data_IF_892377822978
#
_entry.id   IF_892377822978
#
_cell.length_a   1.000
_cell.length_b   1.000
_cell.length_c   1.000
_cell.angle_alpha   90.00
_cell.angle_beta   90.00
_cell.angle_gamma   90.00
#
_symmetry.space_group_name_H-M   'P 1'
#
loop_
_entity.id
_entity.type
_entity.pdbx_description
1 polymer ?
#
# COMPACT_ATOMS: atom_id res chain seq x y z
N UNK A 1 -38.92 5.52 -14.69
CA UNK A 1 -37.00 5.68 -14.11
C UNK A 1 -37.12 4.97 -12.57
N UNK A 2 -36.80 3.97 -12.64
CA UNK A 2 -36.74 3.12 -11.22
C UNK A 2 -35.71 3.86 -10.52
N UNK A 3 -35.75 5.09 -9.17
CA UNK A 3 -34.71 5.27 -8.52
C UNK A 3 -34.13 4.10 -7.88
N UNK A 4 -33.13 4.06 -7.34
CA UNK A 4 -31.72 2.99 -6.86
C UNK A 4 -32.01 3.90 -5.56
N UNK A 5 -32.36 3.39 -4.55
CA UNK A 5 -32.27 4.20 -2.76
C UNK A 5 -31.44 3.27 -2.34
N UNK A 6 -29.96 3.93 -1.60
CA UNK A 6 -29.16 3.12 -0.94
C UNK A 6 -29.63 3.69 0.90
N UNK A 7 -29.72 2.76 1.69
CA UNK A 7 -30.07 3.00 3.05
C UNK A 7 -28.37 2.96 3.90
N UNK A 8 -28.49 3.82 4.37
CA UNK A 8 -26.78 3.72 4.93
C UNK A 8 -27.32 4.02 6.62
N UNK A 9 -26.78 3.00 7.47
CA UNK A 9 -26.78 3.66 8.93
C UNK A 9 -26.37 4.30 9.69
N UNK A 10 -27.08 5.84 10.15
CA UNK A 10 -26.28 6.94 10.65
C UNK A 10 -26.39 6.80 12.35
N UNK A 11 -24.98 6.32 12.45
CA UNK A 11 -24.82 6.42 13.80
C UNK A 11 -24.09 7.69 14.00
N UNK A 12 -24.67 8.34 15.26
CA UNK A 12 -24.71 9.57 16.14
C UNK A 12 -24.19 9.61 17.32
N UNK A 13 -22.80 9.45 17.31
CA UNK A 13 -21.78 9.45 18.61
C UNK A 13 -22.22 10.90 19.48
N UNK A 14 -22.42 10.53 20.50
CA UNK A 14 -22.42 12.34 21.46
C UNK A 14 -20.40 12.70 21.42
N UNK A 15 -20.35 14.02 21.44
CA UNK A 15 -18.74 14.22 21.73
C UNK A 15 -18.61 14.24 23.14
N UNK A 16 -17.50 13.74 23.15
CA UNK A 16 -16.89 14.28 24.35
C UNK A 16 -16.17 15.43 24.38
N UNK A 17 -15.46 16.13 26.07
CA UNK A 17 -15.08 17.35 25.59
C UNK A 17 -13.65 17.53 25.15
N UNK A 18 -12.83 16.58 24.11
CA UNK A 18 -11.66 16.83 23.30
C UNK A 18 -11.82 17.28 22.03
N UNK A 19 -11.30 17.91 21.56
CA UNK A 19 -11.52 18.69 20.06
C UNK A 19 -11.36 17.36 19.42
N UNK A 20 -12.59 17.21 18.60
CA UNK A 20 -12.97 16.41 17.38
C UNK A 20 -13.09 17.24 16.16
N UNK A 21 -12.90 15.99 15.29
CA UNK A 21 -13.72 16.23 13.94
C UNK A 21 -14.83 16.24 12.99
N UNK A 22 -15.47 16.56 12.56
CA UNK A 22 -16.96 16.06 12.04
C UNK A 22 -16.48 14.60 10.75
N UNK A 23 -17.01 14.10 10.38
CA UNK A 23 -16.68 13.35 9.01
C UNK A 23 -16.18 14.39 7.62
N UNK A 24 -15.45 13.84 7.22
CA UNK A 24 -14.82 14.40 5.88
C UNK A 24 -15.61 14.12 4.36
N UNK A 25 -15.98 15.77 3.74
CA UNK A 25 -16.71 15.62 2.90
C UNK A 25 -15.88 15.85 1.84
N UNK A 26 -16.10 15.34 0.76
CA UNK A 26 -15.77 15.91 -0.77
C UNK A 26 -16.44 17.05 -1.29
N UNK A 27 -16.03 17.89 -1.54
CA UNK A 27 -16.80 19.04 -2.24
C UNK A 27 -15.97 19.63 -3.62
N UNK A 28 -16.93 19.75 -4.80
CA UNK A 28 -16.76 20.54 -6.01
C UNK A 28 -16.22 22.37 -5.70
N UNK A 29 -15.49 23.17 -6.03
CA UNK A 29 -15.59 24.63 -5.94
C UNK A 29 -17.05 25.06 -6.81
N UNK A 30 -17.80 25.67 -6.93
CA UNK A 30 -18.50 26.32 -7.90
C UNK A 30 -17.59 27.37 -8.66
N UNK A 31 -17.69 27.65 -9.36
CA UNK A 31 -16.76 29.07 -10.72
C UNK A 31 -16.98 30.13 -9.88
N UNK A 32 -17.67 30.71 -8.83
CA UNK A 32 -18.19 31.65 -8.37
C UNK A 32 -17.63 31.91 -7.03
N UNK A 33 -17.19 30.72 -6.17
CA UNK A 33 -16.46 30.85 -5.15
C UNK A 33 -16.93 30.74 -3.75
N UNK A 34 -18.71 30.87 -3.99
CA UNK A 34 -19.34 31.53 -2.57
C UNK A 34 -19.68 29.99 -2.54
N UNK A 35 -20.13 29.05 -2.75
CA UNK A 35 -21.06 27.52 -2.61
C UNK A 35 -20.07 26.63 -2.69
N UNK A 36 -20.17 25.79 -1.37
CA UNK A 36 -19.32 24.69 -1.72
C UNK A 36 -20.55 23.58 -1.34
N UNK A 37 -20.17 23.28 -2.69
CA UNK A 37 -20.95 21.74 -3.41
C UNK A 37 -20.77 20.54 -2.59
N UNK A 38 -21.60 19.54 -2.57
CA UNK A 38 -21.31 18.24 -1.80
C UNK A 38 -20.60 17.21 -3.07
N UNK A 39 -19.81 16.49 -3.23
CA UNK A 39 -19.45 15.52 -4.28
C UNK A 39 -19.64 14.34 -3.64
N UNK A 40 -20.70 13.54 -4.10
CA UNK A 40 -21.20 12.05 -3.33
C UNK A 40 -20.73 11.37 -3.37
N UNK A 41 -19.37 11.16 -4.24
CA UNK A 41 -18.76 9.82 -4.72
C UNK A 41 -17.74 10.10 -3.79
N UNK A 42 -17.14 8.94 -4.22
CA UNK A 42 -15.48 8.83 -3.51
C UNK A 42 -14.52 8.23 -4.76
N UNK A 43 -15.13 8.30 -5.75
CA UNK A 43 -14.72 7.68 -7.05
C UNK A 43 -14.11 9.58 -8.18
N UNK A 44 -13.03 9.28 -8.24
CA UNK A 44 -12.45 10.49 -8.82
C UNK A 44 -11.89 10.17 -10.31
N UNK A 45 -13.08 10.37 -11.32
CA UNK A 45 -12.27 9.81 -12.62
C UNK A 45 -10.69 10.91 -13.44
N UNK A 46 -10.73 11.42 -14.53
CA UNK A 46 -9.16 11.45 -14.79
C UNK A 46 -9.58 12.93 -15.25
N UNK A 47 -10.76 12.81 -15.66
CA UNK A 47 -11.22 14.46 -15.94
C UNK A 47 -11.32 15.85 -14.66
N UNK A 48 -11.13 14.63 -13.07
CA UNK A 48 -11.44 15.87 -11.94
C UNK A 48 -9.98 16.00 -11.92
N UNK A 49 -9.81 16.85 -11.83
CA UNK A 49 -7.98 17.30 -12.07
C UNK A 49 -8.06 17.95 -10.14
N UNK A 50 -9.36 18.17 -9.49
CA UNK A 50 -9.10 19.22 -8.07
C UNK A 50 -10.16 18.20 -7.11
N UNK A 51 -10.05 17.94 -5.98
CA UNK A 51 -10.09 17.41 -4.86
C UNK A 51 -10.61 18.24 -3.87
N UNK A 52 -12.01 19.18 -3.72
CA UNK A 52 -12.37 20.11 -2.45
C UNK A 52 -12.31 18.90 -1.57
N UNK A 53 -12.12 19.16 -0.41
CA UNK A 53 -12.83 18.59 1.28
C UNK A 53 -13.23 19.76 2.03
N UNK A 54 -13.88 19.83 2.86
CA UNK A 54 -14.33 20.27 4.04
C UNK A 54 -14.68 19.25 5.25
N UNK A 55 -14.21 19.80 6.30
CA UNK A 55 -14.53 19.38 7.78
C UNK A 55 -14.35 20.55 8.81
N UNK A 56 -15.12 20.11 9.83
CA UNK A 56 -15.50 21.02 10.80
C UNK A 56 -14.53 20.76 12.48
N UNK A 57 -14.03 21.52 12.80
CA UNK A 57 -13.07 20.61 14.32
C UNK A 57 -14.24 21.41 15.33
N UNK A 58 -14.41 21.07 16.31
CA UNK A 58 -15.34 21.13 17.43
C UNK A 58 -14.32 21.29 18.38
N UNK A 59 -15.09 21.43 19.94
CA UNK A 59 -14.14 21.60 20.97
C UNK A 59 -12.99 22.03 21.02
N UNK A 60 -12.34 22.50 19.82
CA UNK A 60 -10.85 23.65 19.88
C UNK A 60 -11.08 24.47 21.34
N UNK A 61 -12.21 25.51 21.07
CA UNK A 61 -11.79 26.40 22.53
C UNK A 61 -11.22 25.45 24.18
N UNK A 62 -11.81 24.41 24.55
CA UNK A 62 -11.66 23.65 25.70
C UNK A 62 -10.75 22.95 25.62
N UNK A 63 -9.48 22.67 24.09
CA UNK A 63 -9.21 21.88 24.33
C UNK A 63 -7.44 22.95 23.92
N UNK A 64 -7.42 24.18 22.91
CA UNK A 64 -6.18 25.40 23.15
C UNK A 64 -6.77 25.94 23.71
N UNK A 65 -8.02 26.62 24.50
CA UNK A 65 -8.01 28.09 24.55
C UNK A 65 -8.86 28.78 23.84
N UNK A 66 -9.49 30.05 24.54
CA UNK A 66 -9.86 31.04 23.80
C UNK A 66 -8.77 31.40 22.78
N UNK A 67 -9.12 31.66 21.67
CA UNK A 67 -7.74 31.83 20.61
C UNK A 67 -6.42 31.22 20.36
N UNK A 68 -6.63 30.18 20.96
CA UNK A 68 -5.36 29.22 21.05
C UNK A 68 -5.40 28.69 19.67
N UNK A 69 -3.88 29.02 19.58
CA UNK A 69 -3.28 28.40 18.08
C UNK A 69 -3.28 26.63 17.77
N UNK A 70 -3.17 26.31 16.64
CA UNK A 70 -3.04 24.98 16.44
C UNK A 70 -2.95 24.52 14.93
N UNK A 71 -3.15 23.24 14.63
CA UNK A 71 -2.81 23.06 13.04
C UNK A 71 -3.67 22.20 12.53
N UNK A 72 -4.14 22.38 11.61
CA UNK A 72 -5.15 21.54 10.65
C UNK A 72 -3.99 20.76 9.52
N UNK A 73 -4.10 19.50 9.43
CA UNK A 73 -3.51 18.41 8.22
C UNK A 73 -3.85 18.14 8.05
N UNK A 74 -4.23 17.89 6.16
CA UNK A 74 -4.79 16.98 5.16
C UNK A 74 -3.65 16.61 4.61
N UNK A 75 -3.91 15.64 4.03
CA UNK A 75 -2.77 14.48 3.75
C UNK A 75 -3.31 13.02 2.63
N UNK A 76 -3.03 13.26 1.22
CA UNK A 76 -3.32 11.70 0.54
C UNK A 76 -1.95 10.61 1.20
N UNK A 77 -3.17 9.70 1.36
CA UNK A 77 -1.80 8.61 1.96
C UNK A 77 -2.33 7.39 0.98
N UNK A 78 -1.68 6.18 0.52
CA UNK A 78 -1.54 4.86 -0.01
C UNK A 78 -2.65 3.98 0.55
N UNK A 79 -3.54 3.85 0.69
CA UNK A 79 -4.50 2.98 1.13
C UNK A 79 -3.96 1.38 1.23
N UNK A 80 -3.32 0.71 0.34
CA UNK A 80 -2.73 -0.44 0.98
C UNK A 80 -0.62 -0.27 1.70
N UNK A 81 0.08 0.48 0.84
CA UNK A 81 0.58 0.69 1.64
C UNK A 81 1.10 1.63 2.78
N UNK A 82 0.49 2.56 3.14
CA UNK A 82 0.42 3.77 4.48
C UNK A 82 1.38 4.49 3.63
N UNK A 83 1.68 5.62 4.38
CA UNK A 83 2.05 6.75 4.14
C UNK A 83 1.77 7.87 2.78
N UNK A 84 2.15 8.74 2.99
CA UNK A 84 1.88 10.23 2.31
C UNK A 84 2.51 10.36 0.91
N UNK A 85 1.32 10.39 -0.04
CA UNK A 85 1.85 10.37 -1.45
C UNK A 85 2.41 11.75 -1.74
N UNK A 86 3.63 11.39 -2.31
CA UNK A 86 4.32 12.69 -2.53
C UNK A 86 4.03 13.59 -2.04
N UNK A 87 3.97 15.24 -2.68
CA UNK A 87 3.61 16.24 -1.85
C UNK A 87 1.98 16.35 -1.52
N UNK A 88 1.62 15.31 -1.46
CA UNK A 88 -0.27 15.95 -1.22
C UNK A 88 -0.48 15.84 0.33
N UNK A 89 0.16 17.00 0.50
CA UNK A 89 -0.09 17.52 2.21
C UNK A 89 -0.35 19.04 2.35
N UNK A 90 -0.85 19.43 3.00
CA UNK A 90 -1.56 20.40 3.66
C UNK A 90 -1.38 20.94 4.95
N UNK A 91 -0.69 22.11 5.28
CA UNK A 91 -0.78 22.26 6.98
C UNK A 91 -1.45 23.76 6.80
N UNK A 92 -2.72 24.27 7.70
CA UNK A 92 -3.14 25.20 8.16
C UNK A 92 -3.02 25.77 8.96
N UNK A 93 -2.86 26.50 9.86
CA UNK A 93 -2.50 27.20 10.96
C UNK A 93 -4.26 27.68 11.34
N UNK A 94 -4.27 27.26 12.18
CA UNK A 94 -6.07 27.53 13.40
C UNK A 94 -6.12 28.43 14.29
N UNK A 95 -7.18 28.87 14.31
CA UNK A 95 -7.28 29.35 15.75
C UNK A 95 -8.48 29.34 16.76
N UNK A 96 -8.37 28.42 17.58
CA UNK A 96 -9.40 27.85 18.24
C UNK A 96 -10.77 28.74 18.07
N UNK A 97 -12.00 28.18 18.36
CA UNK A 97 -13.27 28.71 17.85
C UNK A 97 -14.28 27.63 18.38
N UNK A 98 -15.96 28.34 18.47
CA UNK A 98 -16.98 27.17 18.97
C UNK A 98 -16.72 25.98 17.86
N UNK A 99 -16.41 26.44 16.18
CA UNK A 99 -16.39 25.62 15.47
C UNK A 99 -15.61 26.01 14.72
N UNK A 100 -14.54 25.42 13.97
CA UNK A 100 -13.73 26.07 12.80
C UNK A 100 -13.44 24.96 11.63
N UNK A 101 -14.01 25.54 10.54
CA UNK A 101 -14.03 24.74 9.27
C UNK A 101 -13.27 24.80 8.75
N UNK A 102 -12.62 23.64 8.10
CA UNK A 102 -11.22 23.30 7.53
C UNK A 102 -11.55 23.05 6.12
N UNK A 103 -11.81 24.01 4.63
CA UNK A 103 -12.11 24.05 3.48
C UNK A 103 -10.42 23.49 2.81
N UNK A 104 -9.84 23.19 2.21
CA UNK A 104 -9.02 22.66 1.21
C UNK A 104 -9.13 21.92 -0.13
N UNK A 105 -8.48 22.58 -0.83
CA UNK A 105 -8.44 21.96 -2.05
C UNK A 105 -6.99 21.03 -2.86
N UNK A 106 -7.07 20.25 -3.17
CA UNK A 106 -6.09 19.01 -3.60
C UNK A 106 -5.88 19.16 -5.06
N UNK A 107 -5.03 19.69 -5.53
CA UNK A 107 -4.45 19.25 -7.44
C UNK A 107 -4.16 18.01 -7.58
N UNK A 108 -5.04 17.38 -7.79
CA UNK A 108 -4.83 15.52 -8.05
C UNK A 108 -4.90 15.12 -9.78
N UNK A 109 -4.59 16.32 -10.35
CA UNK A 109 -4.16 15.73 -12.09
C UNK A 109 -3.24 15.14 -12.15
N UNK A 110 -1.99 14.95 -10.89
CA UNK A 110 -0.91 14.18 -11.35
C UNK A 110 -0.99 12.86 -10.01
N UNK A 111 -1.95 12.77 -9.46
CA UNK A 111 -2.29 11.55 -8.55
C UNK A 111 -2.68 10.67 -9.65
N UNK A 112 -1.87 9.36 -9.55
CA UNK A 112 -1.68 8.39 -10.35
C UNK A 112 -3.22 7.48 -10.34
N UNK A 113 -3.66 6.69 -10.84
CA UNK A 113 -4.46 5.53 -10.46
C UNK A 113 -4.52 4.94 -9.44
N UNK A 114 -5.08 4.59 -8.55
CA UNK A 114 -4.86 3.80 -6.98
C UNK A 114 -6.11 4.04 -6.27
N UNK A 115 -6.07 3.85 -5.03
CA UNK A 115 -7.12 3.61 -4.01
C UNK A 115 -5.97 4.39 -2.93
N UNK A 116 -6.75 5.34 -1.98
CA UNK A 116 -6.15 6.46 -1.42
C UNK A 116 -7.17 6.85 -0.30
N UNK A 117 -6.51 6.98 1.10
CA UNK A 117 -6.96 7.71 2.16
C UNK A 117 -6.55 9.19 2.16
N UNK A 118 -7.64 9.71 2.41
CA UNK A 118 -7.31 11.14 2.68
C UNK A 118 -7.78 11.54 4.36
N UNK A 119 -6.32 11.63 5.18
CA UNK A 119 -6.23 11.81 6.21
C UNK A 119 -6.86 13.75 6.29
N UNK A 120 -7.43 13.63 7.18
CA UNK A 120 -6.84 15.30 8.29
C UNK A 120 -7.09 14.81 9.98
N UNK A 121 -6.21 15.72 10.62
CA UNK A 121 -5.71 15.85 11.65
C UNK A 121 -5.47 16.88 12.15
N UNK A 122 -6.39 16.67 13.69
CA UNK A 122 -5.40 18.26 14.62
C UNK A 122 -4.48 18.18 14.97
N UNK A 123 -3.83 18.72 15.20
CA UNK A 123 -2.56 19.30 15.71
C UNK A 123 -2.16 19.99 16.53
N UNK A 124 -1.48 20.18 17.68
CA UNK A 124 -1.11 21.24 18.92
C UNK A 124 0.37 21.82 18.15
N UNK A 125 0.37 22.70 18.85
CA UNK A 125 1.23 23.70 18.58
C UNK A 125 2.91 23.35 18.40
N UNK A 126 3.03 21.61 19.23
CA UNK A 126 4.57 21.11 19.42
C UNK A 126 3.77 20.03 18.11
N UNK A 127 3.38 19.79 16.96
CA UNK A 127 2.62 18.88 16.08
C UNK A 127 2.48 17.23 16.39
N UNK A 128 1.76 17.38 18.39
CA UNK A 128 1.97 16.20 18.56
C UNK A 128 -0.12 16.08 17.89
N UNK A 129 -0.45 14.58 17.42
CA UNK A 129 -1.49 14.69 17.37
C UNK A 129 -2.38 14.48 18.08
N UNK A 130 -3.86 15.54 17.77
CA UNK A 130 -4.46 15.53 18.85
C UNK A 130 -5.98 14.62 18.24
N UNK A 131 -5.98 14.68 16.90
CA UNK A 131 -7.64 14.03 16.18
C UNK A 131 -7.51 13.74 15.36
N UNK A 132 -7.72 13.09 14.32
CA UNK A 132 -7.62 11.73 13.00
C UNK A 132 -8.81 11.37 12.56
N UNK A 133 -9.09 11.63 11.25
CA UNK A 133 -10.19 11.68 10.28
C UNK A 133 -9.78 11.15 8.99
N UNK A 134 -10.27 9.72 8.45
CA UNK A 134 -9.56 9.36 7.15
C UNK A 134 -10.87 8.84 6.73
N UNK A 135 -10.86 9.39 5.29
CA UNK A 135 -11.90 9.18 4.14
C UNK A 135 -10.89 8.57 2.78
N UNK A 136 -11.83 7.23 2.73
CA UNK A 136 -11.25 6.60 1.31
C UNK A 136 -11.81 7.30 -0.12
N UNK A 137 -10.84 7.09 -0.91
CA UNK A 137 -11.39 7.61 -2.03
C UNK A 137 -10.71 6.40 -3.50
N UNK A 138 -10.89 6.64 -4.66
CA UNK A 138 -10.45 5.92 -5.78
C UNK A 138 -10.12 7.06 -6.69
N UNK A 139 -9.17 6.77 -7.09
CA UNK A 139 -8.55 7.92 -8.33
C UNK A 139 -8.31 7.08 -9.89
N UNK A 140 -9.02 7.03 -10.52
CA UNK A 140 -9.01 6.98 -12.06
C UNK A 140 -8.21 7.63 -13.18
N UNK A 141 -7.12 7.70 -12.95
CA UNK A 141 -5.85 8.52 -13.31
C UNK A 141 -5.50 7.39 -14.12
N UNK A 142 -5.62 7.29 -15.50
CA UNK A 142 -4.55 6.46 -16.53
C UNK A 142 -3.52 7.47 -17.45
N UNK A 143 -2.77 8.16 -16.36
CA UNK A 143 -1.59 8.99 -16.45
C UNK A 143 -0.97 7.50 -17.25
N UNK A 144 -0.77 7.44 -18.54
CA UNK A 144 0.38 7.00 -19.40
C UNK A 144 1.91 7.69 -18.93
N UNK A 145 2.74 6.75 -18.00
CA UNK A 145 3.58 7.33 -17.64
C UNK A 145 4.67 6.84 -19.24
N UNK A 146 4.60 8.17 -19.74
CA UNK A 146 5.89 8.11 -20.82
C UNK A 146 6.94 8.26 -19.89
N UNK A 147 8.05 7.51 -19.65
CA UNK A 147 9.27 7.78 -19.51
C UNK A 147 9.47 9.26 -19.69
N UNK A 148 9.71 9.86 -20.55
CA UNK A 148 9.63 11.29 -20.77
C UNK A 148 9.33 12.33 -19.86
N UNK A 149 8.05 11.92 -19.23
CA UNK A 149 7.39 12.70 -18.12
C UNK A 149 7.71 12.61 -17.14
N UNK A 150 8.21 11.11 -16.64
CA UNK A 150 9.35 11.62 -15.34
C UNK A 150 10.11 12.11 -15.51
N UNK A 151 10.90 12.39 -16.28
CA UNK A 151 11.99 13.15 -16.58
C UNK A 151 12.34 14.76 -16.22
N UNK A 152 10.80 15.28 -16.46
CA UNK A 152 10.62 16.89 -16.76
C UNK A 152 10.78 17.50 -15.03
N UNK A 153 11.00 16.80 -14.19
CA UNK A 153 11.28 16.54 -12.82
C UNK A 153 13.24 16.59 -13.08
N UNK A 154 13.88 17.96 -13.41
CA UNK A 154 15.34 18.12 -13.92
C UNK A 154 16.27 16.90 -12.56
N UNK A 155 16.41 15.93 -13.24
CA UNK A 155 17.43 15.02 -12.32
C UNK A 155 18.57 15.59 -12.33
N UNK A 156 19.10 16.54 -11.02
CA UNK A 156 20.49 16.45 -10.96
C UNK A 156 21.50 14.75 -11.01
N UNK A 157 22.68 15.25 -11.09
CA UNK A 157 23.10 14.10 -10.25
C UNK A 157 22.79 13.11 -9.36
N UNK A 158 22.65 11.74 -9.36
CA UNK A 158 21.65 11.24 -8.28
C UNK A 158 22.28 9.89 -8.39
N UNK A 159 21.59 9.11 -6.81
CA UNK A 159 22.67 7.70 -6.83
C UNK A 159 22.25 6.70 -7.64
N UNK A 160 21.83 6.36 -8.69
CA UNK A 160 21.37 5.56 -9.76
C UNK A 160 22.28 5.75 -11.30
N UNK A 161 23.19 6.73 -10.96
CA UNK A 161 24.42 7.17 -12.14
C UNK A 161 25.49 6.44 -12.10
N UNK A 162 25.85 5.56 -10.40
CA UNK A 162 26.39 4.66 -9.90
C UNK A 162 26.32 3.45 -10.97
N UNK A 163 24.86 3.44 -11.50
CA UNK A 163 24.57 2.07 -11.77
C UNK A 163 24.59 1.82 -13.41
N UNK A 164 25.97 1.24 -13.98
CA UNK A 164 26.36 0.98 -15.69
C UNK A 164 25.49 -0.30 -16.06
N UNK A 165 25.67 -1.12 -15.18
CA UNK A 165 25.65 -2.86 -16.11
C UNK A 165 24.23 -2.79 -16.26
N UNK A 166 24.26 -3.34 -17.51
CA UNK A 166 22.74 -3.13 -17.99
C UNK A 166 21.74 -4.37 -17.12
N UNK A 167 22.15 -5.26 -16.98
CA UNK A 167 21.51 -7.04 -16.72
C UNK A 167 21.26 -6.05 -15.15
N UNK A 168 22.45 -5.83 -14.38
CA UNK A 168 22.37 -5.34 -12.73
C UNK A 168 20.85 -4.42 -12.66
N UNK A 169 20.83 -3.84 -13.90
CA UNK A 169 19.29 -2.71 -14.05
C UNK A 169 18.55 -3.33 -13.86
N UNK A 170 18.37 -4.22 -15.13
CA UNK A 170 16.80 -5.01 -15.13
C UNK A 170 16.90 -6.02 -13.91
N UNK A 171 17.81 -6.59 -13.41
CA UNK A 171 17.49 -7.03 -12.21
C UNK A 171 17.10 -6.24 -11.11
N UNK A 172 17.39 -5.20 -11.38
CA UNK A 172 16.62 -3.81 -10.18
C UNK A 172 15.58 -3.79 -9.97
N UNK A 173 14.91 -3.50 -11.34
CA UNK A 173 13.58 -2.95 -11.84
C UNK A 173 12.78 -4.28 -10.99
N UNK A 174 13.17 -5.11 -11.49
CA UNK A 174 12.35 -6.28 -11.81
C UNK A 174 12.17 -7.18 -10.26
N UNK A 175 13.23 -6.85 -9.41
CA UNK A 175 13.31 -6.95 -7.91
C UNK A 175 12.62 -5.89 -7.20
N UNK A 176 11.97 -4.60 -7.65
CA UNK A 176 10.93 -3.54 -6.89
C UNK A 176 9.92 -4.19 -7.51
N UNK A 177 9.29 -4.98 -8.17
CA UNK A 177 8.21 -5.48 -8.66
C UNK A 177 7.00 -6.02 -7.78
N UNK A 178 7.36 -6.68 -6.58
CA UNK A 178 7.10 -7.32 -5.05
C UNK A 178 5.76 -5.99 -4.80
N UNK A 179 6.48 -4.64 -4.55
CA UNK A 179 6.05 -3.19 -3.49
C UNK A 179 5.36 -2.26 -4.97
N UNK A 180 5.35 -2.85 -6.26
CA UNK A 180 4.76 -2.38 -7.12
C UNK A 180 3.50 -2.34 -7.22
N UNK A 181 2.75 -0.89 -8.03
CA UNK A 181 1.44 -0.72 -8.05
C UNK A 181 1.44 -1.70 -9.45
N UNK A 182 0.27 -1.78 -10.33
CA UNK A 182 -0.13 -2.21 -11.02
C UNK A 182 0.86 -1.33 -12.37
N UNK A 183 0.91 -0.09 -12.29
CA UNK A 183 1.09 1.10 -13.51
C UNK A 183 2.46 1.27 -13.63
N UNK A 184 3.13 0.77 -12.59
CA UNK A 184 4.80 0.48 -12.12
C UNK A 184 4.98 -0.49 -11.97
N UNK A 185 4.15 -1.32 -12.29
CA UNK A 185 4.73 -3.20 -12.96
C UNK A 185 4.50 -3.03 -14.31
N UNK A 186 3.92 -3.06 -14.87
CA UNK A 186 3.68 -2.76 -16.44
C UNK A 186 5.20 -1.96 -16.88
N UNK A 187 5.39 -0.39 -16.22
CA UNK A 187 6.70 0.32 -16.56
C UNK A 187 7.77 -0.60 -16.33
N UNK A 188 8.00 -1.33 -15.23
CA UNK A 188 8.89 -2.13 -14.60
C UNK A 188 9.32 -2.73 -15.73
N UNK A 189 8.39 -3.94 -16.19
CA UNK A 189 8.27 -4.82 -16.97
C UNK A 189 8.76 -4.39 -18.66
N UNK A 190 8.20 -3.63 -18.98
CA UNK A 190 8.66 -2.55 -20.21
C UNK A 190 9.99 -2.44 -20.60
N UNK A 191 10.39 -1.46 -19.39
CA UNK A 191 11.97 -0.80 -19.37
C UNK A 191 12.81 -2.01 -18.87
N UNK A 192 12.99 -3.08 -18.73
CA UNK A 192 13.24 -4.36 -18.04
C UNK A 192 13.60 -5.19 -19.58
N UNK A 193 12.39 -4.98 -20.08
CA UNK A 193 12.47 -5.72 -21.57
C UNK A 193 13.12 -4.28 -23.03
N UNK A 194 13.22 -3.53 -22.64
CA UNK A 194 13.77 -2.35 -23.54
C UNK A 194 15.16 -2.21 -23.39
N UNK A 195 15.79 -2.61 -22.29
CA UNK A 195 17.05 -2.53 -21.75
C UNK A 195 17.83 -0.92 -22.10
N UNK A 196 16.93 0.16 -22.06
CA UNK A 196 17.72 1.19 -22.43
C UNK A 196 18.06 2.01 -20.67
N UNK A 197 19.53 1.83 -20.50
CA UNK A 197 19.86 2.03 -19.02
C UNK A 197 19.97 3.22 -18.63
N UNK A 198 19.50 4.17 -19.92
CA UNK A 198 19.27 5.65 -19.11
C UNK A 198 17.77 5.95 -18.60
N UNK A 199 16.89 5.55 -19.05
CA UNK A 199 15.77 5.44 -18.81
C UNK A 199 15.16 4.41 -17.72
N UNK A 200 15.94 3.01 -17.74
CA UNK A 200 16.00 2.76 -16.40
C UNK A 200 16.67 2.87 -15.29
N UNK A 201 17.56 3.56 -15.18
CA UNK A 201 18.28 4.70 -14.00
C UNK A 201 17.28 5.55 -13.40
N UNK A 202 16.09 6.40 -14.43
CA UNK A 202 15.25 7.22 -14.02
C UNK A 202 13.95 6.00 -13.36
N UNK A 203 13.78 4.81 -13.91
CA UNK A 203 12.92 4.65 -13.40
C UNK A 203 12.81 4.09 -11.89
N UNK A 204 14.10 3.34 -11.81
CA UNK A 204 14.78 2.99 -10.60
C UNK A 204 14.52 4.41 -9.60
N UNK A 205 15.30 5.57 -9.93
CA UNK A 205 15.58 6.89 -9.46
C UNK A 205 13.80 7.01 -9.10
N UNK A 206 13.03 7.56 -9.69
CA UNK A 206 11.69 8.29 -9.65
C UNK A 206 11.00 7.44 -8.89
N UNK A 207 10.73 5.95 -8.71
CA UNK A 207 10.37 5.17 -8.11
C UNK A 207 11.09 5.54 -6.36
N UNK A 208 11.90 5.28 -6.03
CA UNK A 208 12.21 5.77 -4.62
C UNK A 208 12.29 7.00 -4.38
N UNK A 209 12.32 7.87 -5.26
CA UNK A 209 12.22 9.14 -4.88
C UNK A 209 10.69 9.43 -4.93
N UNK A 210 9.72 8.79 -5.09
CA UNK A 210 8.33 8.95 -4.83
C UNK A 210 7.72 8.32 -3.76
N UNK A 211 9.22 7.49 -2.83
CA UNK A 211 8.49 6.76 -1.94
C UNK A 211 8.86 7.57 -0.78
N UNK A 212 10.55 7.84 -0.97
CA UNK A 212 10.89 8.61 0.07
C UNK A 212 11.83 9.83 -0.01
N UNK A 213 11.20 11.27 -0.87
CA UNK A 213 11.74 12.09 -1.70
C UNK A 213 12.85 12.89 -0.54
N UNK A 214 13.53 13.03 0.65
CA UNK A 214 14.48 13.37 1.39
C UNK A 214 15.05 12.37 1.23
N UNK A 215 15.30 10.83 1.12
CA UNK A 215 16.61 10.19 1.18
C UNK A 215 16.32 8.43 0.46
N UNK A 216 15.82 8.96 -0.94
CA UNK A 216 15.40 7.67 -1.81
C UNK A 216 16.62 6.92 -2.14
N UNK A 217 18.20 7.51 -1.75
CA UNK A 217 19.12 6.25 -1.94
C UNK A 217 19.23 5.44 -0.57
N UNK A 218 18.96 5.76 0.59
CA UNK A 218 18.76 4.59 1.86
C UNK A 218 17.79 4.33 1.82
N UNK A 219 16.51 4.61 1.19
CA UNK A 219 15.33 3.76 0.60
C UNK A 219 15.63 2.63 0.04
N UNK A 220 16.63 2.64 -1.17
CA UNK A 220 16.76 1.99 -1.80
C UNK A 220 17.68 0.99 -1.25
N UNK A 221 18.56 1.57 -0.60
CA UNK A 221 19.75 0.70 -0.17
C UNK A 221 19.02 -0.55 0.97
N UNK A 222 18.18 0.05 1.86
CA UNK A 222 17.37 -1.34 2.61
C UNK A 222 16.40 -2.14 2.09
N UNK A 223 16.19 -1.65 0.89
CA UNK A 223 15.45 -2.25 0.05
C UNK A 223 16.64 -3.73 -0.45
N UNK A 224 17.47 -3.17 -1.16
CA UNK A 224 18.31 -4.05 -1.92
C UNK A 224 19.03 -4.74 -0.68
N UNK A 225 19.11 -4.71 0.67
CA UNK A 225 19.47 -5.83 1.64
C UNK A 225 18.53 -6.79 1.43
N UNK A 226 17.28 -6.74 1.72
CA UNK A 226 16.33 -7.33 1.44
C UNK A 226 15.99 -8.04 0.53
N UNK A 227 16.36 -7.74 -0.97
CA UNK A 227 16.33 -8.71 -1.94
C UNK A 227 17.80 -9.46 -2.39
N UNK A 228 18.66 -9.17 -1.68
CA UNK A 228 19.92 -9.89 -0.88
C UNK A 228 19.63 -11.07 -0.42
N UNK A 229 18.71 -10.47 0.56
CA UNK A 229 18.27 -11.72 1.60
C UNK A 229 17.79 -12.34 0.94
N UNK A 230 16.57 -11.79 0.61
CA UNK A 230 15.51 -13.34 -0.79
C UNK A 230 16.44 -13.73 -1.52
N UNK A 231 17.39 -13.40 -2.31
CA UNK A 231 18.43 -14.31 -3.37
C UNK A 231 19.26 -15.48 -2.51
N UNK A 232 19.91 -15.01 -1.49
CA UNK A 232 20.04 -15.84 -0.31
C UNK A 232 19.52 -17.12 0.15
N UNK A 233 17.97 -16.85 0.28
CA UNK A 233 17.60 -17.95 1.05
C UNK A 233 16.06 -18.30 0.40
N UNK A 234 15.39 -17.80 -0.79
CA UNK A 234 14.73 -18.32 -1.41
C UNK A 234 14.66 -18.40 -3.09
N UNK A 235 15.93 -18.60 -3.26
CA UNK A 235 16.31 -18.83 -4.49
C UNK A 235 16.19 -20.42 -4.75
N UNK A 236 16.26 -20.48 -5.93
CA UNK A 236 16.33 -22.15 -6.55
C UNK A 236 16.40 -21.89 -7.82
N UNK A 237 16.85 -23.30 -8.14
CA UNK A 237 18.11 -23.85 -9.03
C UNK A 237 18.19 -22.88 -10.17
N UNK A 238 17.22 -22.67 -11.15
CA UNK A 238 17.16 -21.43 -12.29
C UNK A 238 16.47 -19.91 -11.90
N UNK A 239 16.01 -19.92 -10.67
CA UNK A 239 15.39 -18.47 -10.44
C UNK A 239 16.59 -17.77 -9.06
N UNK A 240 16.30 -16.41 -9.30
CA UNK A 240 16.91 -15.44 -7.98
C UNK A 240 15.53 -15.82 -7.25
N UNK A 241 16.13 -15.45 -6.18
CA UNK A 241 15.05 -15.53 -4.91
C UNK A 241 14.17 -14.41 -4.86
N UNK A 242 13.92 -13.28 -5.54
CA UNK A 242 13.49 -12.41 -5.54
C UNK A 242 12.27 -12.41 -6.32
N UNK A 243 12.73 -13.33 -7.51
CA UNK A 243 11.30 -14.17 -8.24
C UNK A 243 11.10 -15.38 -7.94
N UNK A 244 11.02 -16.28 -6.81
CA UNK A 244 10.51 -16.75 -6.19
C UNK A 244 9.14 -16.57 -5.51
N UNK A 245 8.28 -17.08 -5.26
CA UNK A 245 6.66 -16.91 -4.50
C UNK A 245 7.20 -16.46 -3.36
N UNK A 246 7.98 -17.52 -2.37
CA UNK A 246 8.23 -17.15 -1.22
C UNK A 246 9.43 -15.26 -1.12
N UNK A 247 10.08 -15.30 -2.21
CA UNK A 247 10.81 -14.41 -2.39
C UNK A 247 10.09 -12.81 -2.52
N UNK A 248 8.98 -12.97 -3.81
CA UNK A 248 7.95 -12.08 -3.85
C UNK A 248 7.43 -11.78 -2.33
N UNK A 249 6.57 -12.89 -1.93
CA UNK A 249 5.69 -12.81 -0.57
C UNK A 249 6.70 -11.92 0.31
N UNK A 250 8.03 -12.45 0.93
CA UNK A 250 8.98 -11.62 1.74
C UNK A 250 9.42 -10.22 1.02
N UNK A 251 9.36 -10.27 0.29
CA UNK A 251 9.85 -8.77 -0.22
C UNK A 251 8.57 -7.55 0.04
N UNK A 252 7.30 -8.03 -0.28
CA UNK A 252 6.10 -7.82 -0.26
C UNK A 252 5.89 -7.17 1.23
N UNK A 253 5.92 -8.38 2.10
CA UNK A 253 5.10 -8.29 3.55
C UNK A 253 6.72 -8.54 4.67
N UNK A 254 7.27 -8.48 4.48
CA UNK A 254 8.66 -8.80 4.75
C UNK A 254 8.87 -10.09 5.71
N UNK A 255 9.29 -10.66 6.91
CA UNK A 255 9.96 -11.69 7.29
C UNK A 255 8.68 -12.19 8.08
N UNK A 256 7.79 -13.50 8.07
CA UNK A 256 6.35 -14.18 8.38
C UNK A 256 7.50 -14.09 9.84
N UNK A 257 6.54 -13.91 10.91
CA UNK A 257 6.49 -14.29 12.53
C UNK A 257 6.87 -15.42 12.67
N UNK A 258 6.05 -16.74 11.75
CA UNK A 258 5.88 -17.96 12.45
C UNK A 258 6.11 -18.70 11.16
N UNK A 259 7.15 -19.32 11.20
CA UNK A 259 7.55 -20.74 10.04
C UNK A 259 6.91 -22.01 10.16
N UNK A 260 6.02 -22.42 9.63
CA UNK A 260 5.45 -23.84 9.74
C UNK A 260 6.20 -25.12 8.56
N UNK A 261 7.29 -25.72 9.10
CA UNK A 261 8.08 -26.63 7.79
C UNK A 261 7.92 -27.94 7.95
N UNK A 262 6.83 -28.49 6.52
CA UNK A 262 6.60 -29.83 7.10
C UNK A 262 6.94 -30.62 5.38
N UNK A 263 8.31 -30.16 5.12
CA UNK A 263 8.67 -30.89 3.70
C UNK A 263 9.01 -32.31 4.22
N UNK A 264 9.46 -32.67 5.38
CA UNK A 264 10.11 -34.15 5.35
C UNK A 264 8.92 -34.78 5.71
N UNK A 265 7.31 -34.26 6.03
CA UNK A 265 6.25 -35.11 6.78
C UNK A 265 5.58 -36.52 5.36
N UNK A 266 5.60 -37.73 6.13
CA UNK A 266 5.28 -38.42 5.08
C UNK A 266 3.34 -38.44 4.84
N UNK A 267 2.98 -38.64 3.53
CA UNK A 267 1.57 -38.90 3.30
C UNK A 267 1.30 -37.82 3.01
N UNK A 268 2.28 -36.30 2.99
CA UNK A 268 1.69 -35.10 2.51
C UNK A 268 2.57 -34.90 1.62
N UNK A 269 1.61 -33.49 0.73
CA UNK A 269 2.74 -32.67 -0.34
C UNK A 269 3.78 -32.21 0.37
N UNK A 270 5.15 -32.37 0.36
CA UNK A 270 5.90 -30.58 0.91
C UNK A 270 5.37 -29.64 1.07
N UNK A 271 4.83 -29.16 2.31
CA UNK A 271 4.25 -27.96 2.12
C UNK A 271 5.18 -26.96 3.64
N UNK A 272 4.80 -25.34 3.52
CA UNK A 272 5.67 -24.63 4.52
C UNK A 272 4.13 -23.36 4.56
N UNK A 273 3.85 -23.19 5.90
CA UNK A 273 3.23 -22.13 6.56
C UNK A 273 4.17 -20.97 6.78
N UNK A 274 3.71 -19.93 6.11
CA UNK A 274 4.08 -18.62 6.71
C UNK A 274 2.96 -17.82 7.13
N UNK A 275 3.15 -17.48 8.65
CA UNK A 275 2.25 -16.86 9.37
C UNK A 275 2.61 -15.29 9.93
N UNK A 276 1.54 -14.42 9.64
CA UNK A 276 2.18 -12.75 9.78
C UNK A 276 0.95 -12.24 10.89
N UNK A 277 1.88 -12.22 12.10
CA UNK A 277 0.41 -11.91 12.88
C UNK A 277 0.29 -10.14 12.87
N UNK A 278 0.81 -9.32 11.87
CA UNK A 278 0.68 -7.75 11.86
C UNK A 278 1.42 -7.74 10.30
N UNK A 279 0.72 -7.37 9.20
CA UNK A 279 1.03 -6.80 8.03
C UNK A 279 0.36 -5.88 7.64
N UNK A 280 1.00 -4.54 7.45
CA UNK A 280 0.02 -3.47 7.31
C UNK A 280 -1.12 -3.04 8.00
N UNK A 281 -2.21 -2.63 7.47
CA UNK A 281 -3.42 -3.11 8.09
C UNK A 281 -4.22 -4.55 8.60
N UNK A 282 -3.51 -5.24 7.83
CA UNK A 282 -4.11 -6.92 7.93
C UNK A 282 -3.55 -7.22 9.07
N UNK A 283 -3.86 -8.26 10.07
CA UNK A 283 -4.11 -9.03 10.93
C UNK A 283 -3.98 -10.67 11.06
N UNK A 284 -2.97 -11.37 11.38
CA UNK A 284 -3.68 -12.81 11.33
C UNK A 284 -3.44 -13.52 10.06
N UNK A 285 -2.63 -13.18 9.22
CA UNK A 285 -2.51 -13.94 7.62
C UNK A 285 -1.38 -14.75 7.44
N UNK A 286 -1.98 -15.79 6.38
CA UNK A 286 -1.38 -17.07 6.47
C UNK A 286 -0.70 -17.10 4.84
N UNK A 287 0.08 -17.46 4.57
CA UNK A 287 0.34 -18.19 3.46
C UNK A 287 1.31 -19.78 3.46
N UNK A 288 0.29 -20.38 2.29
CA UNK A 288 0.94 -21.80 2.45
C UNK A 288 1.54 -22.21 0.40
N UNK A 289 2.80 -22.15 1.30
CA UNK A 289 3.85 -22.70 0.03
C UNK A 289 3.78 -23.89 -0.21
N UNK A 290 3.73 -24.81 -1.00
CA UNK A 290 3.83 -26.28 -1.43
C UNK A 290 4.93 -26.84 -2.81
N UNK A 291 6.02 -28.02 -2.29
CA UNK A 291 6.20 -28.21 -3.78
C UNK A 291 5.84 -29.37 -4.13
N UNK A 292 4.90 -28.95 -5.23
CA UNK A 292 4.31 -30.08 -6.04
C UNK A 292 5.06 -31.44 -6.87
N UNK A 293 6.41 -30.94 -7.42
CA UNK A 293 7.43 -31.79 -7.21
C UNK A 293 8.68 -31.95 -6.30
N UNK A 294 9.16 -33.43 -5.88
CA UNK A 294 10.43 -33.49 -4.77
C UNK A 294 11.47 -32.90 -5.31
N UNK A 295 11.10 -33.19 -6.47
CA UNK A 295 12.55 -32.62 -7.43
C UNK A 295 12.73 -31.29 -7.50
N UNK A 296 11.79 -30.58 -7.38
CA UNK A 296 12.48 -29.06 -7.35
C UNK A 296 12.78 -28.66 -5.96
N UNK A 297 13.06 -27.56 -6.29
CA UNK A 297 13.87 -26.62 -4.93
C UNK A 297 12.91 -25.50 -4.24
N UNK A 298 11.94 -25.17 -5.46
CA UNK A 298 11.30 -24.23 -5.56
C UNK A 298 10.06 -24.10 -4.62
N UNK A 299 9.51 -23.19 -3.83
CA UNK A 299 8.23 -23.05 -3.35
C UNK A 299 7.55 -22.58 -4.05
N UNK A 300 6.46 -23.34 -3.95
CA UNK A 300 5.17 -22.22 -5.17
C UNK A 300 4.38 -22.13 -4.08
N UNK A 301 3.53 -20.67 -3.66
CA UNK A 301 1.98 -19.97 -3.36
C UNK A 301 1.42 -21.16 -3.60
N UNK A 302 0.62 -21.26 -2.82
CA UNK A 302 -1.03 -22.82 -3.01
C UNK A 302 -2.10 -21.91 -2.53
N UNK A 303 -1.74 -20.94 -1.73
CA UNK A 303 -3.30 -20.69 -0.98
C UNK A 303 -2.96 -19.28 -0.13
N UNK A 304 -3.60 -18.21 0.12
CA UNK A 304 -3.36 -17.21 1.09
C UNK A 304 -5.03 -16.41 1.74
N UNK A 305 -4.73 -16.56 2.94
CA UNK A 305 -5.80 -15.21 2.52
C UNK A 305 -5.62 -14.06 3.32
N UNK A 306 -4.78 -13.60 2.70
CA UNK A 306 -4.23 -12.15 2.31
C UNK A 306 -4.89 -11.61 1.52
N UNK A 307 -6.16 -10.97 1.76
CA UNK A 307 -6.61 -9.99 0.58
C UNK A 307 -5.73 -9.24 -0.55
N UNK A 308 -5.96 -9.63 -1.83
CA UNK A 308 -5.47 -9.81 -2.87
C UNK A 308 -4.43 -10.27 -3.39
N UNK A 309 -3.95 -11.66 -3.10
CA UNK A 309 -3.04 -12.70 -3.13
C UNK A 309 -4.17 -14.16 -3.52
N UNK A 310 -3.12 -14.91 -4.20
CA UNK A 310 -4.13 -16.13 -4.39
C UNK A 310 -5.14 -16.92 -3.41
N UNK A 311 -5.92 -17.01 -3.47
CA UNK A 311 -6.46 -17.80 -2.77
C UNK A 311 -7.70 -18.98 -3.33
N UNK A 312 -7.19 -19.91 -3.07
CA UNK A 312 -7.33 -21.40 -3.72
C UNK A 312 -8.35 -22.15 -2.56
N UNK A 313 -9.28 -22.42 -2.78
CA UNK A 313 -10.30 -23.21 -1.60
C UNK A 313 -10.30 -24.37 -1.70
N UNK A 314 -9.61 -25.16 -2.53
CA UNK A 314 -9.24 -26.46 -2.65
C UNK A 314 -7.61 -26.90 -2.59
N UNK A 315 -6.70 -26.06 -1.52
CA UNK A 315 -5.88 -25.89 -1.42
C UNK A 315 -5.01 -27.30 -0.50
N UNK A 316 -6.13 -27.88 0.38
CA UNK A 316 -6.17 -28.99 1.20
C UNK A 316 -6.41 -29.94 0.67
N UNK A 317 -6.95 -30.35 -0.52
CA UNK A 317 -6.88 -31.51 -1.35
C UNK A 317 -5.42 -31.52 -2.47
N UNK A 318 -4.77 -30.67 -2.46
CA UNK A 318 -3.36 -30.60 -2.92
C UNK A 318 -1.95 -30.99 -2.21
N UNK A 319 -2.26 -30.85 -0.69
CA UNK A 319 -1.52 -31.37 0.30
C UNK A 319 -1.48 -32.54 0.85
N UNK A 320 -3.03 -32.38 0.63
CA UNK A 320 -3.78 -34.31 0.81
C UNK A 320 -3.95 -35.00 -0.16
N UNK A 321 -3.21 -35.84 -1.05
CA UNK A 321 -3.86 -36.50 -1.97
C UNK A 321 -4.00 -37.73 -1.52
N UNK A 322 -5.25 -38.43 -1.65
CA UNK A 322 -5.95 -39.62 -1.74
C UNK A 322 -6.38 -39.99 -0.50
N UNK A 323 -7.20 -41.04 -0.61
CA UNK A 323 -8.86 -41.46 0.21
C UNK A 323 -8.59 -41.90 1.90
N UNK A 324 -7.58 -42.96 1.53
CA UNK A 324 -7.22 -43.71 2.12
C UNK A 324 -6.61 -43.74 4.25
N UNK A 325 -6.39 -42.69 4.32
CA UNK A 325 -6.20 -42.11 5.61
C UNK A 325 -5.89 -40.33 5.73
N UNK A 326 -6.75 -40.23 4.51
CA UNK A 326 -6.97 -38.27 4.30
C UNK A 326 -7.45 -37.86 5.66
N UNK A 327 -8.35 -38.31 6.32
CA UNK A 327 -9.16 -37.46 7.25
C UNK A 327 -8.40 -36.97 8.59
N UNK A 328 -7.16 -38.28 9.30
CA UNK A 328 -6.31 -37.79 10.01
C UNK A 328 -5.09 -36.79 9.17
N UNK A 329 -4.61 -36.65 8.63
CA UNK A 329 -3.50 -36.16 7.98
C UNK A 329 -4.39 -34.62 7.74
N UNK A 330 -5.57 -34.81 6.88
CA UNK A 330 -6.23 -33.42 6.92
C UNK A 330 -6.34 -32.32 7.86
N UNK A 331 -6.61 -33.13 9.14
CA UNK A 331 -7.09 -32.73 10.50
C UNK A 331 -5.56 -31.93 11.20
N UNK A 332 -4.55 -32.44 10.91
CA UNK A 332 -2.90 -32.22 11.03
C UNK A 332 -2.62 -30.99 10.39
N UNK A 333 -2.77 -31.02 9.11
CA UNK A 333 -2.17 -29.88 8.09
C UNK A 333 -3.11 -29.02 8.63
N UNK A 334 -4.52 -28.68 9.16
CA UNK A 334 -5.33 -28.04 9.35
C UNK A 334 -5.12 -27.31 10.99
N UNK A 335 -4.66 -28.18 11.76
CA UNK A 335 -4.46 -27.52 12.59
C UNK A 335 -3.04 -26.80 12.65
N UNK A 336 -2.14 -27.52 12.19
CA UNK A 336 -1.01 -26.74 11.69
C UNK A 336 -0.86 -25.22 10.56
N UNK A 337 -2.27 -24.98 9.92
CA UNK A 337 -2.97 -24.04 9.32
C UNK A 337 -3.74 -23.01 10.87
N UNK A 338 -4.30 -23.56 11.45
CA UNK A 338 -5.00 -22.53 12.24
C UNK A 338 -3.91 -22.09 13.43
N UNK A 339 -3.39 -22.98 14.08
CA UNK A 339 -2.13 -22.69 14.89
C UNK A 339 -0.91 -23.27 14.49
N UNK A 340 -0.47 -22.06 13.76
CA UNK A 340 0.97 -22.50 13.35
C UNK A 340 2.44 -22.11 14.14
N UNK A 341 2.91 -23.26 14.44
CA UNK A 341 3.92 -22.84 15.46
C UNK A 341 5.52 -23.40 15.16
#
# INVERSE_FOLDING_TARGET
TAGTFVELPLVVAARSGDATLSDIMFTRKQLDGREVVPFPGSYFPAEENRMGIYSEAYGTLDRFGSQGPFLGVAQIEHYEAGGIVGNFRHVQRLTADTVVPMALEFGIGKLPTGNYLLAVELRDRNDSLVQRRTQFFQRNNPIVLDPGSIMDGALGPNFTDAFTDVDTLAEYLLSMRPIADDLERKMIDDQAKNRNPGVMRQVIYAFWYNRAPTDPKSAWERYLQAVQYANKHYGCRNMRGFQSDQGYIYLRYGAPNTVVDRRNETGVVPYMIWHYYRSGRYSDRRFVFYQPERSTTCWTLLTSDMPGEINNSRWLDQIVPGASDGGLKREEVMENYNNPR
#
